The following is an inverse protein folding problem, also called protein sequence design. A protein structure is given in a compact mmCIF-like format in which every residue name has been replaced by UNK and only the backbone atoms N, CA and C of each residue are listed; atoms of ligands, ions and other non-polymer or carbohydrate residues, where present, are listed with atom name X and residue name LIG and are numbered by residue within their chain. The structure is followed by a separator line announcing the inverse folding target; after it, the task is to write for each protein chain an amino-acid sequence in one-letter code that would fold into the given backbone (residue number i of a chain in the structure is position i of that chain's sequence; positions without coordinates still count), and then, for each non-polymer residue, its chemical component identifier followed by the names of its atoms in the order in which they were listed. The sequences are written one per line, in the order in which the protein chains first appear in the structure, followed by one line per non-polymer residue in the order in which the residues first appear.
data_IF_063300017582
#
_entry.id   IF_063300017582
#
_cell.length_a   1.000
_cell.length_b   1.000
_cell.length_c   1.000
_cell.angle_alpha   90.00
_cell.angle_beta   90.00
_cell.angle_gamma   90.00
#
_symmetry.space_group_name_H-M   'P 1'
#
loop_
_entity.id
_entity.type
_entity.pdbx_description
1 polymer ?
#
# COMPACT_ATOMS: atom_id res chain seq x y z
N UNK A 1 7.26 7.09 -6.75
CA UNK A 1 6.72 8.16 -7.24
C UNK A 1 6.34 9.09 -5.81
N UNK A 2 5.66 8.77 -5.16
CA UNK A 2 5.21 9.79 -4.02
C UNK A 2 6.10 10.34 -3.32
N UNK A 3 7.40 9.71 -3.00
CA UNK A 3 8.45 11.10 -2.39
C UNK A 3 8.91 12.15 -3.19
N UNK A 4 8.53 12.15 -4.68
CA UNK A 4 8.77 13.05 -5.72
C UNK A 4 7.98 14.54 -5.84
N UNK A 5 6.07 13.84 -5.14
CA UNK A 5 5.44 14.84 -5.09
C UNK A 5 5.47 15.58 -3.84
N UNK A 6 5.71 14.73 -2.96
CA UNK A 6 5.95 14.71 -1.56
C UNK A 6 6.75 16.31 -1.53
N UNK A 7 8.63 16.18 -1.75
CA UNK A 7 9.50 16.82 -2.49
C UNK A 7 9.43 18.21 -2.91
N UNK A 8 8.20 18.02 -3.68
CA UNK A 8 7.49 19.26 -4.46
C UNK A 8 6.62 20.13 -3.97
N UNK A 9 6.28 19.42 -3.09
CA UNK A 9 5.31 20.37 -2.23
C UNK A 9 5.53 20.83 -0.71
N UNK A 10 6.93 20.65 -0.46
CA UNK A 10 7.60 20.60 0.57
C UNK A 10 8.47 22.21 0.03
N UNK A 11 8.98 21.96 -1.56
CA UNK A 11 9.64 23.08 -2.22
C UNK A 11 8.65 24.34 -2.10
N UNK A 12 7.75 24.18 -2.16
CA UNK A 12 6.33 24.90 -2.84
C UNK A 12 6.31 25.70 -3.81
N UNK A 13 6.66 24.47 -4.89
CA UNK A 13 6.10 23.95 -6.81
C UNK A 13 4.61 24.19 -6.51
N UNK A 14 3.42 24.30 -7.55
CA UNK A 14 2.55 23.84 -7.66
C UNK A 14 2.86 22.28 -7.86
N UNK A 15 1.02 21.29 -7.52
CA UNK A 15 0.98 20.25 -7.90
C UNK A 15 1.48 19.31 -9.22
N UNK A 16 0.87 20.23 -10.52
CA UNK A 16 1.30 19.75 -11.66
C UNK A 16 2.92 19.92 -12.24
N UNK A 17 4.42 19.83 -10.99
CA UNK A 17 5.56 20.26 -11.15
C UNK A 17 5.71 18.85 -10.74
N UNK A 18 5.06 18.42 -9.77
CA UNK A 18 5.32 17.17 -9.12
C UNK A 18 4.86 15.60 -9.50
N UNK A 19 3.37 16.12 -10.06
CA UNK A 19 2.80 15.23 -10.65
C UNK A 19 3.67 14.41 -12.08
N UNK A 20 4.05 15.99 -12.97
CA UNK A 20 4.79 15.86 -14.82
C UNK A 20 5.73 14.66 -13.99
N UNK A 21 6.71 14.92 -13.05
CA UNK A 21 8.11 14.14 -12.47
C UNK A 21 7.72 13.30 -12.13
N UNK A 22 6.56 12.97 -11.58
CA UNK A 22 6.18 11.60 -10.58
C UNK A 22 5.45 10.76 -11.94
N UNK A 23 5.14 11.28 -13.36
CA UNK A 23 4.56 10.87 -14.16
C UNK A 23 5.89 9.96 -15.50
N UNK A 24 6.69 10.74 -15.40
CA UNK A 24 8.06 10.44 -16.10
C UNK A 24 8.66 9.01 -15.37
N UNK A 25 8.36 8.52 -13.91
CA UNK A 25 8.88 7.67 -13.51
C UNK A 25 8.81 6.38 -14.52
N UNK A 26 9.51 5.18 -14.40
CA UNK A 26 9.27 3.61 -15.11
C UNK A 26 8.14 2.90 -15.04
N UNK A 27 7.30 2.54 -15.48
CA UNK A 27 6.20 1.82 -15.28
C UNK A 27 6.20 0.80 -14.39
N UNK A 28 5.28 0.42 -13.82
CA UNK A 28 5.09 -0.20 -12.55
C UNK A 28 5.69 -1.52 -13.26
N UNK A 29 6.55 -2.60 -12.62
CA UNK A 29 6.88 -4.22 -12.63
C UNK A 29 6.15 -4.57 -11.58
N UNK A 30 5.22 -5.79 -11.97
CA UNK A 30 4.67 -6.57 -11.16
C UNK A 30 4.12 -5.56 -9.95
N UNK A 31 3.39 -4.18 -10.21
CA UNK A 31 2.93 -3.78 -9.08
C UNK A 31 4.17 -2.81 -7.88
N UNK A 32 5.44 -2.93 -8.45
CA UNK A 32 6.19 -2.32 -7.89
C UNK A 32 6.98 -0.93 -8.70
N UNK A 33 6.91 0.29 -7.78
CA UNK A 33 7.97 1.01 -8.24
C UNK A 33 9.67 0.56 -8.92
N UNK A 34 10.17 1.41 -10.03
CA UNK A 34 11.25 1.17 -9.54
C UNK A 34 11.86 2.44 -8.44
N UNK A 35 13.07 1.65 -7.81
CA UNK A 35 13.40 3.13 -7.04
C UNK A 35 14.10 4.36 -7.68
N UNK A 36 13.77 5.41 -7.01
CA UNK A 36 14.35 6.33 -7.73
C UNK A 36 15.48 6.68 -7.48
N UNK A 37 16.55 5.93 -6.83
CA UNK A 37 17.65 6.23 -7.31
C UNK A 37 18.77 5.37 -8.00
N UNK A 38 17.82 3.88 -8.44
CA UNK A 38 18.18 3.08 -9.50
C UNK A 38 17.71 3.81 -10.86
N UNK A 39 16.85 5.58 -10.76
CA UNK A 39 16.50 5.74 -12.36
C UNK A 39 17.00 6.31 -12.56
N UNK A 40 18.86 6.71 -11.90
CA UNK A 40 19.69 7.49 -12.17
C UNK A 40 21.07 6.49 -12.20
N UNK A 41 21.27 5.72 -11.37
CA UNK A 41 22.49 4.78 -11.30
C UNK A 41 22.15 3.58 -11.31
N UNK A 42 22.91 2.69 -12.86
CA UNK A 42 22.51 1.98 -13.28
C UNK A 42 22.90 0.36 -12.55
N UNK A 43 21.92 0.02 -12.61
CA UNK A 43 22.10 -1.88 -11.44
C UNK A 43 21.55 -2.58 -12.01
N UNK A 44 22.03 -4.12 -11.99
CA UNK A 44 22.00 -4.94 -13.18
C UNK A 44 20.55 -5.55 -12.42
N UNK A 45 19.93 -5.45 -10.92
CA UNK A 45 18.61 -5.82 -10.67
C UNK A 45 17.60 -4.84 -11.57
N UNK A 46 17.91 -3.40 -11.91
CA UNK A 46 16.85 -2.66 -12.28
C UNK A 46 17.14 -2.04 -13.89
N UNK A 47 18.01 -2.68 -14.34
CA UNK A 47 18.19 -2.02 -15.54
C UNK A 47 17.40 -1.78 -16.65
N UNK A 48 16.19 -2.10 -16.81
CA UNK A 48 14.46 -2.19 -17.37
C UNK A 48 14.53 -1.17 -17.15
N UNK A 49 14.27 -0.92 -15.37
CA UNK A 49 14.30 0.64 -15.16
C UNK A 49 14.89 1.87 -15.47
N UNK A 50 16.36 1.39 -15.41
CA UNK A 50 16.83 2.46 -16.16
C UNK A 50 16.73 2.49 -17.12
N UNK A 51 16.92 1.86 -17.86
CA UNK A 51 16.58 1.96 -19.70
C UNK A 51 15.00 3.05 -19.64
N UNK A 52 13.94 2.81 -18.95
CA UNK A 52 12.51 3.56 -19.13
C UNK A 52 12.61 4.54 -18.23
N UNK A 53 13.70 4.94 -17.45
CA UNK A 53 13.41 6.32 -16.82
C UNK A 53 14.89 7.30 -17.61
N UNK A 54 14.74 6.80 -18.66
CA UNK A 54 15.56 7.82 -19.86
C UNK A 54 15.07 9.42 -19.82
N UNK A 55 13.33 9.29 -19.56
CA UNK A 55 12.91 11.22 -19.91
C UNK A 55 13.26 11.86 -18.77
N UNK A 56 12.96 10.84 -17.49
CA UNK A 56 13.37 11.60 -16.60
C UNK A 56 14.23 11.65 -16.28
N UNK A 57 16.08 11.89 -16.85
CA UNK A 57 17.01 11.91 -16.35
C UNK A 57 17.27 13.08 -17.59
N UNK A 58 16.55 13.08 -18.67
CA UNK A 58 16.90 14.00 -19.25
C UNK A 58 15.85 15.31 -18.75
N UNK A 59 14.64 15.10 -18.36
CA UNK A 59 13.80 16.39 -17.20
C UNK A 59 14.86 17.02 -16.70
N UNK A 60 15.68 15.61 -15.68
CA UNK A 60 16.40 15.90 -14.51
C UNK A 60 17.20 17.33 -15.00
N UNK A 61 18.19 16.71 -16.37
CA UNK A 61 19.39 17.69 -16.94
C UNK A 61 18.81 19.03 -17.67
N UNK A 62 17.55 18.87 -18.13
CA UNK A 62 16.77 20.52 -18.71
C UNK A 62 16.56 21.52 -17.60
N UNK A 63 15.56 20.95 -16.66
CA UNK A 63 14.90 21.47 -15.89
C UNK A 63 15.23 21.60 -14.22
N UNK A 64 15.75 23.21 -13.91
CA UNK A 64 16.52 23.20 -12.69
C UNK A 64 15.37 22.99 -11.39
N UNK A 65 14.26 22.99 -11.96
CA UNK A 65 13.14 23.07 -10.71
C UNK A 65 12.66 21.38 -10.72
N UNK A 66 12.91 20.88 -12.19
CA UNK A 66 12.61 18.97 -11.51
C UNK A 66 14.20 18.73 -10.76
N UNK A 67 15.11 19.03 -11.21
CA UNK A 67 16.41 18.85 -10.58
C UNK A 67 16.82 18.77 -9.32
N UNK A 68 15.52 20.22 -8.70
CA UNK A 68 15.62 20.01 -7.35
C UNK A 68 14.79 19.46 -6.76
N UNK A 69 13.28 19.37 -7.01
CA UNK A 69 12.27 17.96 -6.69
C UNK A 69 13.07 16.80 -6.40
N UNK A 70 14.24 16.19 -7.78
CA UNK A 70 14.58 14.94 -7.74
C UNK A 70 15.48 14.88 -6.61
N UNK A 71 16.33 15.80 -6.23
CA UNK A 71 17.49 15.47 -5.25
C UNK A 71 16.44 15.68 -3.61
N UNK A 72 15.68 16.37 -3.48
CA UNK A 72 14.98 16.47 -2.32
C UNK A 72 14.54 14.84 -2.24
N UNK A 73 13.74 14.56 -3.26
CA UNK A 73 12.65 12.90 -3.72
C UNK A 73 14.13 11.72 -2.93
N UNK A 74 15.43 12.23 -3.47
CA UNK A 74 16.32 11.01 -3.08
C UNK A 74 16.65 10.85 -2.09
N UNK A 75 16.63 12.25 -0.94
CA UNK A 75 16.82 11.98 0.60
C UNK A 75 15.36 11.68 1.34
N UNK A 76 13.99 11.73 0.67
CA UNK A 76 12.52 11.21 1.22
C UNK A 76 12.31 9.85 0.85
N UNK A 77 13.29 8.89 -0.49
CA UNK A 77 12.88 7.74 -0.77
C UNK A 77 13.68 6.72 0.44
N UNK A 78 12.64 5.88 0.84
CA UNK A 78 12.85 4.55 1.76
C UNK A 78 12.56 4.32 3.36
N UNK A 79 12.28 6.18 3.47
CA UNK A 79 11.21 6.89 4.58
C UNK A 79 9.83 6.30 4.81
N UNK A 80 9.66 6.17 6.19
CA UNK A 80 8.31 6.09 6.57
C UNK A 80 7.60 6.49 6.66
N UNK A 81 6.21 6.95 5.63
CA UNK A 81 5.52 7.73 5.51
C UNK A 81 4.16 8.25 6.49
N UNK A 82 3.86 6.94 7.05
CA UNK A 82 2.88 6.62 7.55
C UNK A 82 2.53 5.18 8.36
N UNK A 83 1.88 5.06 9.22
CA UNK A 83 1.51 4.21 9.67
C UNK A 83 -0.09 3.65 9.16
N UNK A 84 -0.39 2.27 8.97
CA UNK A 84 -2.02 1.42 8.49
C UNK A 84 -1.92 0.40 9.25
N UNK A 85 -3.29 0.02 9.00
CA UNK A 85 -3.92 -1.47 8.99
C UNK A 85 -3.43 -2.45 8.12
N UNK A 86 -3.19 -3.65 8.80
CA UNK A 86 -3.22 -4.42 7.62
C UNK A 86 -4.46 -4.64 7.05
N UNK A 87 -4.63 -5.07 5.82
CA UNK A 87 -5.87 -5.51 5.89
C UNK A 87 -6.52 -6.74 6.13
N UNK A 88 -6.05 -7.88 6.54
CA UNK A 88 -6.26 -8.63 7.03
C UNK A 88 -5.74 -9.56 8.16
N UNK A 89 -4.40 -9.21 8.56
CA UNK A 89 -3.53 -10.00 9.43
C UNK A 89 -4.42 -9.59 11.09
N UNK A 90 -4.78 -10.18 11.31
CA UNK A 90 -5.07 -10.11 13.32
C UNK A 90 -4.02 -11.15 14.28
N UNK A 91 -4.04 -10.66 15.39
CA UNK A 91 -2.37 -11.24 16.11
C UNK A 91 -3.90 -11.83 17.05
N UNK A 92 -3.24 -13.30 17.81
CA UNK A 92 -3.99 -13.89 19.27
C UNK A 92 -2.87 -14.34 20.15
N UNK A 93 -3.12 -13.91 21.11
CA UNK A 93 -2.00 -13.97 22.01
C UNK A 93 -3.04 -14.46 23.49
N UNK A 94 -2.39 -15.46 24.17
CA UNK A 94 -2.90 -15.86 25.64
C UNK A 94 -2.91 -15.09 26.44
N UNK A 95 -1.95 -14.03 26.54
CA UNK A 95 -2.10 -13.09 27.59
C UNK A 95 -2.29 -11.92 27.01
N UNK A 96 -2.50 -10.38 27.57
CA UNK A 96 -2.69 -9.16 26.96
C UNK A 96 -1.58 -9.24 25.90
N UNK A 97 -2.07 -8.38 25.04
CA UNK A 97 -1.14 -8.07 23.83
C UNK A 97 0.26 -7.07 24.35
N UNK A 98 -0.58 -6.53 25.01
CA UNK A 98 0.98 -5.36 25.87
C UNK A 98 1.75 -6.10 26.74
N UNK A 99 1.66 -7.28 26.79
CA UNK A 99 3.08 -8.10 27.91
C UNK A 99 3.43 -8.66 26.42
N UNK A 100 3.54 -8.34 25.63
CA UNK A 100 4.37 -9.07 24.08
C UNK A 100 4.51 -8.04 23.35
N UNK A 101 4.35 -6.72 23.60
CA UNK A 101 4.32 -5.72 22.08
C UNK A 101 3.65 -4.40 22.16
N UNK A 102 3.93 -3.35 21.76
CA UNK A 102 3.62 -1.66 21.95
C UNK A 102 2.02 -2.11 21.12
N UNK A 103 1.09 -1.17 21.37
CA UNK A 103 -0.08 -1.01 20.84
C UNK A 103 -0.49 0.35 20.66
N UNK A 104 -1.44 0.42 19.57
CA UNK A 104 -2.40 1.68 19.58
C UNK A 104 -3.43 1.80 19.33
N UNK A 105 -4.08 2.99 19.35
CA UNK A 105 -5.62 2.79 18.82
C UNK A 105 -5.25 3.39 17.79
N UNK A 106 -5.98 2.73 16.51
CA UNK A 106 -6.06 3.49 15.17
C UNK A 106 -7.22 5.08 14.93
N UNK A 107 -7.32 5.71 15.07
CA UNK A 107 -8.19 6.93 15.22
C UNK A 107 -9.11 6.77 13.83
N UNK A 108 -10.77 6.67 14.04
CA UNK A 108 -11.06 6.65 12.57
C UNK A 108 -12.10 8.11 13.09
N UNK A 109 -12.42 8.75 11.70
CA UNK A 109 -13.00 9.82 11.51
C UNK A 109 -14.77 9.28 12.14
N UNK A 110 -15.30 10.09 13.24
CA UNK A 110 -16.64 9.73 13.52
C UNK A 110 -16.85 8.47 14.69
N UNK A 111 -15.62 8.13 14.78
CA UNK A 111 -15.85 7.20 15.73
C UNK A 111 -14.99 7.53 17.35
N UNK A 112 -15.63 6.69 18.51
CA UNK A 112 -15.25 7.57 19.60
C UNK A 112 -13.35 6.98 19.80
N UNK A 113 -12.40 7.64 20.43
CA UNK A 113 -11.41 6.76 20.46
C UNK A 113 -10.95 5.35 21.27
N UNK A 114 -11.84 5.36 22.03
CA UNK A 114 -12.13 4.27 23.05
C UNK A 114 -12.87 2.61 22.29
N UNK A 115 -13.88 2.83 20.97
CA UNK A 115 -14.06 1.80 20.18
C UNK A 115 -13.50 1.71 19.11
N UNK A 116 -11.52 2.42 18.87
CA UNK A 116 -11.16 2.70 17.75
C UNK A 116 -10.52 1.37 17.59
N UNK A 117 -9.93 1.10 16.83
CA UNK A 117 -9.30 -0.84 16.37
C UNK A 117 -8.34 -0.13 17.10
N UNK A 118 -7.98 -1.31 17.78
CA UNK A 118 -6.44 -1.74 18.59
C UNK A 118 -5.81 -2.47 17.77
N UNK A 119 -4.21 -2.00 17.28
CA UNK A 119 -3.16 -2.28 16.24
C UNK A 119 -2.25 -2.45 17.00
N UNK A 120 -1.18 -2.94 16.57
CA UNK A 120 -0.04 -3.45 16.90
C UNK A 120 1.03 -2.68 16.54
N UNK A 121 2.31 -2.21 17.06
CA UNK A 121 2.77 -1.03 16.65
C UNK A 121 4.02 -1.84 15.65
N UNK A 122 4.39 -3.19 15.80
CA UNK A 122 5.27 -3.85 14.96
C UNK A 122 4.46 -4.25 13.95
N UNK A 123 5.11 -4.30 12.68
CA UNK A 123 4.91 -4.59 11.73
C UNK A 123 4.99 -6.15 11.53
N UNK A 124 4.42 -6.94 10.30
CA UNK A 124 4.30 -8.31 10.25
C UNK A 124 5.29 -9.17 10.46
N UNK A 125 6.49 -8.94 10.02
CA UNK A 125 7.59 -9.87 10.57
C UNK A 125 8.87 -9.76 11.79
N UNK A 126 8.24 -8.58 12.50
CA UNK A 126 8.48 -7.93 13.73
C UNK A 126 7.50 -8.85 14.77
N UNK A 127 6.09 -9.29 14.22
CA UNK A 127 5.45 -9.71 15.58
C UNK A 127 5.63 -11.17 15.05
N UNK A 128 5.72 -11.94 13.52
CA UNK A 128 6.21 -13.43 13.52
C UNK A 128 7.42 -13.52 13.84
N UNK A 129 8.79 -12.96 14.27
CA UNK A 129 9.94 -13.30 15.02
C UNK A 129 9.03 -13.19 16.68
N UNK A 130 8.44 -12.89 17.08
CA UNK A 130 7.90 -12.74 18.61
C UNK A 130 7.38 -14.08 18.88
N UNK A 131 6.96 -14.36 18.15
CA UNK A 131 5.76 -16.02 18.02
C UNK A 131 5.05 -16.24 17.86
N UNK A 132 4.06 -14.72 18.17
CA UNK A 132 3.18 -14.94 18.01
C UNK A 132 1.87 -15.37 16.85
N UNK A 133 1.01 -15.63 17.25
CA UNK A 133 0.34 -16.09 16.30
C UNK A 133 -0.83 -15.31 15.73
N UNK A 134 -0.36 -15.75 14.30
CA UNK A 134 -0.72 -15.00 13.81
C UNK A 134 -1.93 -15.41 12.98
N UNK A 135 -3.16 -15.25 12.17
CA UNK A 135 -4.07 -15.25 11.59
C UNK A 135 -4.76 -14.41 10.48
N UNK A 136 -4.94 -15.01 9.07
CA UNK A 136 -5.55 -13.74 8.12
C UNK A 136 -6.91 -13.94 7.83
N UNK A 137 -7.63 -12.98 8.16
CA UNK A 137 -8.98 -12.88 7.40
C UNK A 137 -9.46 -11.84 6.32
N UNK A 138 -9.66 -12.57 4.96
CA UNK A 138 -9.44 -12.03 4.07
C UNK A 138 -11.19 -11.58 3.32
N UNK A 139 -10.97 -10.11 3.75
CA UNK A 139 -11.92 -9.81 2.75
C UNK A 139 -11.98 -10.28 1.44
N UNK A 140 -12.81 -11.09 0.60
CA UNK A 140 -12.61 -11.69 -0.18
C UNK A 140 -14.05 -11.12 -1.32
N UNK A 141 -14.09 -9.76 -2.44
CA UNK A 141 -15.03 -9.31 -3.01
C UNK A 141 -15.97 -10.11 -3.52
N UNK A 142 -15.36 -11.04 -3.65
CA UNK A 142 -16.08 -12.13 -4.95
C UNK A 142 -16.83 -12.90 -3.90
N UNK A 143 -16.70 -13.10 -2.93
CA UNK A 143 -17.69 -13.79 -1.71
C UNK A 143 -19.16 -12.70 -1.44
N UNK A 144 -19.01 -11.31 -1.61
CA UNK A 144 -19.95 -10.48 -1.74
C UNK A 144 -21.35 -10.81 -2.46
N UNK A 145 -20.10 -10.67 -3.81
CA UNK A 145 -21.14 -10.86 -5.50
C UNK A 145 -21.46 -12.36 -5.14
N UNK A 146 -21.18 -13.00 -4.39
CA UNK A 146 -21.68 -14.51 -4.75
C UNK A 146 -23.05 -14.45 -3.83
N UNK A 147 -22.84 -13.55 -2.67
CA UNK A 147 -23.95 -13.80 -1.77
C UNK A 147 -25.06 -13.09 -1.92
N UNK A 148 -24.60 -11.74 -2.86
CA UNK A 148 -25.85 -10.92 -3.70
C UNK A 148 -26.60 -11.47 -4.53
N UNK A 149 -25.74 -12.19 -5.35
CA UNK A 149 -26.42 -13.13 -6.44
C UNK A 149 -27.25 -14.01 -5.67
N UNK A 150 -27.08 -14.68 -4.95
CA UNK A 150 -28.26 -15.65 -4.41
C UNK A 150 -29.15 -14.87 -3.91
N UNK A 151 -28.76 -14.04 -3.26
CA UNK A 151 -30.34 -13.40 -2.31
C UNK A 151 -30.81 -12.56 -3.42
N UNK A 152 -30.23 -12.44 -5.08
CA UNK A 152 -30.88 -11.70 -6.16
C UNK A 152 -32.14 -13.26 -6.73
N UNK A 153 -31.44 -14.37 -6.58
CA UNK A 153 -31.94 -15.34 -7.19
C UNK A 153 -33.23 -15.78 -6.40
N UNK A 154 -32.83 -15.69 -5.31
CA UNK A 154 -34.16 -16.19 -3.93
C UNK A 154 -35.48 -15.37 -3.93
N UNK A 155 -34.98 -14.17 -4.80
CA UNK A 155 -36.39 -12.97 -4.19
C UNK A 155 -36.77 -13.15 -5.76
N UNK A 156 -36.17 -13.61 -6.45
CA UNK A 156 -37.30 -13.94 -8.28
C UNK A 156 -37.35 -14.80 -8.21
N UNK A 157 -37.07 -16.35 -7.72
CA UNK A 157 -37.33 -17.55 -8.07
C UNK A 157 -38.19 -18.14 -7.01
N UNK A 158 -37.96 -17.43 -5.92
CA UNK A 158 -38.12 -18.64 -4.60
C UNK A 158 -37.20 -19.51 -4.14
N UNK A 159 -36.31 -19.93 -4.83
CA UNK A 159 -35.09 -20.96 -4.58
C UNK A 159 -34.32 -20.52 -4.53
N UNK A 160 -34.35 -21.03 -3.11
CA UNK A 160 -32.96 -20.88 -2.59
C UNK A 160 -31.75 -21.58 -2.72
N UNK A 161 -30.22 -21.04 -3.52
CA UNK A 161 -29.47 -21.88 -3.95
C UNK A 161 -28.55 -22.53 -2.58
N UNK A 162 -28.14 -23.57 -2.14
CA UNK A 162 -27.03 -23.55 -1.47
C UNK A 162 -26.14 -24.27 -2.07
N UNK A 163 -24.86 -23.06 -2.02
CA UNK A 163 -23.33 -23.49 -2.78
C UNK A 163 -22.78 -24.95 -2.44
N UNK A 164 -23.00 -25.07 -1.26
CA UNK A 164 -22.09 -26.38 -0.95
C UNK A 164 -22.30 -27.68 -1.53
N UNK A 165 -23.79 -27.56 -1.93
CA UNK A 165 -23.96 -28.89 -2.90
C UNK A 165 -24.56 -28.72 -4.28
N UNK A 166 -23.75 -27.57 -4.96
CA UNK A 166 -24.22 -27.39 -6.72
C UNK A 166 -22.85 -28.19 -7.29
N UNK A 167 -23.57 -29.14 -8.19
CA UNK A 167 -22.95 -30.35 -8.74
C UNK A 167 -21.86 -29.52 -9.33
N UNK A 168 -20.28 -30.04 -9.79
CA UNK A 168 -19.03 -29.83 -10.29
C UNK A 168 -19.33 -30.11 -11.67
N UNK A 169 -20.23 -30.74 -12.19
CA UNK A 169 -20.09 -31.02 -13.55
C UNK A 169 -21.86 -31.06 -14.51
#
# INVERSE_FOLDING_TARGET
RAAVRDAARVLGYPYAVGDKVAKAMPPLVMGRDTPLWACFDQEEQYVDGYKAAAELRQMYDSDPDVKRVVDVAKGLEGLRRQDSIHAAAVVITRDPLTEYLPIQRKPESGVNPEDAPVVTQFEMNGVEELGLLKMDFLGLRTLSIIDEALRLIGAATGNNIDLEHIPLD
#
